data_IF_590302367372
#
_entry.id   IF_590302367372
#
_cell.length_a   1.000
_cell.length_b   1.000
_cell.length_c   1.000
_cell.angle_alpha   90.00
_cell.angle_beta   90.00
_cell.angle_gamma   90.00
#
_symmetry.space_group_name_H-M   'P 1'
#
loop_
_entity.id
_entity.type
_entity.pdbx_description
1 polymer ?
#
# COMPACT_ATOMS: atom_id res chain seq x y z
N UNK A 1 -18.15 -61.56 16.21
CA UNK A 1 -18.30 -60.21 15.93
C UNK A 1 -19.66 -60.21 14.62
N UNK A 2 -20.20 -59.81 14.72
CA UNK A 2 -21.64 -59.08 13.64
C UNK A 2 -21.34 -58.17 12.89
N UNK A 3 -21.92 -57.76 12.00
CA UNK A 3 -21.48 -57.08 11.05
C UNK A 3 -21.91 -55.61 11.43
N UNK A 4 -22.88 -55.80 12.35
CA UNK A 4 -23.39 -54.60 13.31
C UNK A 4 -22.11 -53.94 14.15
N UNK A 5 -21.40 -54.46 14.35
CA UNK A 5 -20.39 -54.44 15.72
C UNK A 5 -19.08 -53.07 14.68
N UNK A 6 -18.44 -53.81 13.55
CA UNK A 6 -17.99 -52.91 12.24
C UNK A 6 -17.78 -51.41 12.31
N UNK A 7 -19.41 -51.42 11.97
CA UNK A 7 -19.98 -50.20 11.37
C UNK A 7 -19.99 -48.94 12.17
N UNK A 8 -20.47 -49.49 13.98
CA UNK A 8 -20.14 -48.33 14.56
C UNK A 8 -18.33 -48.54 15.08
N UNK A 9 -17.88 -48.53 14.65
CA UNK A 9 -16.46 -48.66 14.34
C UNK A 9 -15.86 -47.41 13.21
N UNK A 10 -16.34 -47.04 12.73
CA UNK A 10 -16.14 -45.87 11.74
C UNK A 10 -16.86 -44.81 11.70
N UNK A 11 -17.81 -44.75 12.46
CA UNK A 11 -18.81 -43.93 12.63
C UNK A 11 -18.04 -42.38 13.76
N UNK A 12 -17.21 -42.98 14.66
CA UNK A 12 -16.68 -42.05 15.32
C UNK A 12 -15.78 -41.09 15.18
N UNK A 13 -15.47 -41.11 13.81
CA UNK A 13 -14.26 -40.21 13.61
C UNK A 13 -14.79 -38.33 12.74
N UNK A 14 -15.99 -38.61 12.28
CA UNK A 14 -16.30 -37.29 12.53
C UNK A 14 -16.85 -36.44 12.69
N UNK A 15 -15.52 -35.91 13.82
CA UNK A 15 -15.00 -34.79 14.31
C UNK A 15 -15.75 -33.32 13.54
N UNK A 16 -16.74 -33.07 13.09
CA UNK A 16 -16.63 -31.58 12.11
C UNK A 16 -16.28 -30.34 13.13
N UNK A 17 -14.83 -30.17 12.68
CA UNK A 17 -14.51 -29.43 13.34
C UNK A 17 -15.10 -27.90 12.81
N UNK A 18 -16.40 -27.41 13.39
CA UNK A 18 -16.91 -25.89 12.94
C UNK A 18 -15.85 -24.69 13.46
N UNK A 19 -14.66 -24.72 12.68
CA UNK A 19 -13.97 -23.15 12.59
C UNK A 19 -14.34 -22.27 12.43
N UNK A 20 -15.13 -21.17 13.37
CA UNK A 20 -15.38 -19.88 13.56
C UNK A 20 -14.70 -19.19 13.06
N UNK A 21 -14.72 -18.87 11.58
CA UNK A 21 -13.43 -17.63 11.19
C UNK A 21 -14.27 -16.42 11.60
N UNK A 22 -13.82 -15.84 12.77
CA UNK A 22 -14.53 -14.28 12.50
C UNK A 22 -13.82 -13.65 11.98
N UNK A 23 -14.30 -12.73 10.76
CA UNK A 23 -13.90 -11.81 10.07
C UNK A 23 -12.75 -11.01 11.04
N UNK A 24 -11.75 -11.19 10.85
CA UNK A 24 -10.74 -9.99 11.61
C UNK A 24 -10.63 -8.58 10.72
N UNK A 25 -11.68 -7.81 10.74
CA UNK A 25 -11.65 -6.16 9.98
C UNK A 25 -9.99 -5.67 10.27
N UNK A 26 -9.63 -6.07 8.47
CA UNK A 26 -8.28 -5.72 8.61
C UNK A 26 -8.22 -4.09 8.00
N UNK A 27 -7.97 -2.85 8.97
CA UNK A 27 -8.02 -1.78 8.90
C UNK A 27 -7.13 -1.49 7.45
N UNK A 28 -7.87 -1.39 6.04
CA UNK A 28 -6.85 -1.04 5.08
C UNK A 28 -6.58 0.50 5.51
N UNK A 29 -5.15 0.84 5.54
CA UNK A 29 -4.85 2.19 5.94
C UNK A 29 -4.30 2.92 4.27
N UNK A 30 -5.53 3.65 3.89
CA UNK A 30 -5.39 4.33 2.86
C UNK A 30 -5.18 6.08 3.57
N UNK A 31 -4.00 6.52 3.89
CA UNK A 31 -3.18 7.72 4.32
C UNK A 31 -3.86 8.99 2.81
N UNK A 32 -4.43 10.25 3.40
CA UNK A 32 -3.99 11.17 2.21
C UNK A 32 -2.77 11.73 2.24
N UNK A 33 -2.30 11.84 0.72
CA UNK A 33 -1.29 12.52 0.27
C UNK A 33 -1.64 13.79 0.42
N UNK A 34 -1.02 14.79 1.27
CA UNK A 34 -0.64 16.08 1.58
C UNK A 34 0.12 17.06 -0.19
N UNK A 35 1.09 16.57 -0.13
CA UNK A 35 2.71 16.78 -1.64
C UNK A 35 2.81 15.47 -1.80
N UNK A 36 2.85 15.44 -3.17
CA UNK A 36 2.60 16.39 -3.75
C UNK A 36 1.06 16.58 -3.83
N UNK A 37 0.42 17.52 -4.52
CA UNK A 37 -1.16 18.06 -4.89
C UNK A 37 -1.05 18.13 -5.91
N UNK A 38 -2.25 18.98 -6.47
CA UNK A 38 -2.52 19.75 -8.16
C UNK A 38 -1.80 21.05 -8.63
N UNK A 39 -1.29 21.54 -7.37
CA UNK A 39 -1.35 22.79 -7.78
C UNK A 39 0.59 22.40 -7.53
N UNK A 40 1.31 21.19 -7.30
CA UNK A 40 3.00 21.14 -7.33
C UNK A 40 3.83 20.77 -8.74
N UNK A 41 4.02 21.29 -8.53
CA UNK A 41 5.42 21.36 -9.77
C UNK A 41 7.07 20.95 -9.04
N UNK A 42 7.41 20.12 -9.90
CA UNK A 42 8.85 19.53 -9.72
C UNK A 42 9.38 19.43 -10.84
N UNK A 43 10.45 19.64 -10.26
CA UNK A 43 11.78 20.08 -10.98
C UNK A 43 12.89 18.88 -11.29
N UNK A 44 13.03 18.23 -12.40
CA UNK A 44 14.22 16.72 -12.47
C UNK A 44 15.47 17.26 -11.89
N UNK A 45 15.85 16.22 -11.02
CA UNK A 45 17.18 16.29 -10.42
C UNK A 45 17.37 16.96 -8.87
N UNK A 46 16.18 17.48 -8.66
CA UNK A 46 15.84 18.04 -7.28
C UNK A 46 14.92 17.05 -6.08
N UNK A 47 15.30 17.42 -4.84
CA UNK A 47 14.96 16.76 -3.75
C UNK A 47 13.86 17.23 -3.40
N UNK A 48 12.19 16.71 -3.29
CA UNK A 48 11.65 17.41 -2.58
C UNK A 48 10.75 16.03 -1.53
N UNK A 49 10.00 16.55 -0.46
CA UNK A 49 9.24 15.88 0.14
C UNK A 49 7.86 15.10 -0.36
N UNK A 50 7.42 13.94 -0.08
CA UNK A 50 6.46 13.49 -0.39
C UNK A 50 5.85 13.87 1.48
N UNK A 51 4.85 13.95 1.20
CA UNK A 51 4.10 13.89 2.66
C UNK A 51 2.31 13.57 2.54
N UNK A 52 2.33 12.91 4.01
CA UNK A 52 1.01 12.56 3.89
C UNK A 52 0.36 12.67 5.14
N UNK A 53 -1.10 12.56 5.66
CA UNK A 53 -1.75 12.73 6.99
C UNK A 53 -1.41 10.90 8.26
N UNK A 54 -0.52 11.17 8.80
CA UNK A 54 -1.04 9.96 9.72
C UNK A 54 -2.04 10.19 11.13
N UNK A 55 -2.85 11.21 11.09
CA UNK A 55 -3.78 11.62 12.09
C UNK A 55 -4.58 9.91 12.62
N UNK A 56 -5.49 9.21 11.22
CA UNK A 56 -5.78 8.58 11.53
C UNK A 56 -6.05 7.05 11.51
N UNK A 57 -4.36 7.17 11.32
CA UNK A 57 -3.90 5.59 11.33
C UNK A 57 -4.64 4.40 12.14
N UNK A 58 -4.64 3.51 11.33
CA UNK A 58 -5.58 1.98 12.24
C UNK A 58 -4.81 1.83 13.55
N UNK A 59 -5.23 0.87 14.70
CA UNK A 59 -3.93 0.57 15.64
C UNK A 59 -3.17 -0.93 14.94
N UNK A 60 -3.81 -1.84 14.16
CA UNK A 60 -3.23 -2.23 12.78
C UNK A 60 -2.70 -1.74 12.00
N UNK A 61 -1.93 -2.10 11.53
CA UNK A 61 -1.52 -1.85 9.83
C UNK A 61 0.00 -3.11 9.51
N UNK A 62 -1.57 -3.87 8.51
CA UNK A 62 -0.64 -4.94 8.37
C UNK A 62 1.28 -4.73 7.45
N UNK A 63 1.57 -3.60 6.90
CA UNK A 63 2.63 -3.85 5.92
C UNK A 63 2.90 -1.82 6.38
N UNK A 64 3.54 -1.66 7.39
CA UNK A 64 4.13 -0.10 7.82
C UNK A 64 5.53 0.03 7.31
N UNK A 65 6.12 -0.96 6.36
CA UNK A 65 7.55 -0.86 5.35
C UNK A 65 6.84 0.09 4.19
N UNK A 66 7.30 1.52 3.88
CA UNK A 66 6.99 2.24 3.14
C UNK A 66 7.63 2.07 1.43
N UNK A 67 6.80 2.41 0.68
CA UNK A 67 7.20 3.00 -1.11
C UNK A 67 6.96 3.98 -1.90
N UNK A 68 7.43 4.86 -2.42
CA UNK A 68 6.74 5.85 -3.22
C UNK A 68 7.33 5.29 -4.46
N UNK A 69 6.28 4.91 -5.54
CA UNK A 69 6.55 4.93 -6.88
C UNK A 69 6.35 6.14 -7.77
N UNK A 70 6.52 6.73 -9.09
CA UNK A 70 5.58 7.26 -9.74
C UNK A 70 5.27 6.69 -10.95
N UNK A 71 4.22 7.39 -10.83
CA UNK A 71 2.87 6.56 -11.92
C UNK A 71 2.11 7.69 -12.87
N UNK A 72 2.14 7.12 -13.76
CA UNK A 72 1.65 8.39 -14.98
C UNK A 72 0.67 7.65 -16.05
N UNK A 73 -0.01 8.21 -16.83
CA UNK A 73 -0.93 6.98 -17.77
C UNK A 73 -1.10 5.61 -17.41
N UNK A 74 -1.95 5.88 -15.72
CA UNK A 74 -2.17 4.78 -14.86
C UNK A 74 -1.46 3.99 -15.25
N UNK A 75 0.21 3.97 -14.98
CA UNK A 75 1.15 2.72 -15.63
C UNK A 75 2.42 2.77 -13.53
N UNK A 76 2.49 2.15 -13.27
CA UNK A 76 2.65 2.34 -12.15
C UNK A 76 4.49 1.69 -12.04
N UNK A 77 5.50 2.80 -12.09
CA UNK A 77 7.02 2.31 -12.28
C UNK A 77 7.49 1.78 -10.78
N UNK A 78 6.67 -0.02 -10.65
CA UNK A 78 7.52 -0.28 -9.36
C UNK A 78 9.26 -1.19 -9.31
N UNK A 79 9.73 -1.17 -10.81
CA UNK A 79 11.11 -0.81 -10.61
C UNK A 79 12.07 0.01 -10.36
N UNK A 80 11.47 0.59 -10.55
CA UNK A 80 12.66 2.16 -10.06
C UNK A 80 11.62 3.37 -9.10
N UNK A 81 12.04 2.60 -7.91
CA UNK A 81 10.55 3.38 -6.64
C UNK A 81 11.53 4.86 -6.15
N UNK A 82 11.08 5.60 -6.17
CA UNK A 82 11.14 7.10 -5.64
C UNK A 82 11.85 7.23 -4.61
N UNK A 83 11.46 6.32 -3.58
CA UNK A 83 12.17 6.05 -1.88
C UNK A 83 11.56 4.47 -1.76
N UNK A 84 11.96 4.28 -0.46
CA UNK A 84 11.39 2.80 -0.19
C UNK A 84 12.34 2.58 1.01
N UNK A 85 11.86 1.61 2.18
CA UNK A 85 12.29 1.01 3.24
C UNK A 85 12.06 2.15 4.18
N UNK A 86 10.97 2.97 4.66
CA UNK A 86 10.54 4.20 5.47
C UNK A 86 9.40 3.37 6.62
N UNK A 87 8.84 3.83 7.70
CA UNK A 87 7.79 3.87 8.16
C UNK A 87 6.72 4.32 6.99
N UNK A 88 5.83 4.30 7.11
CA UNK A 88 4.33 4.91 6.88
C UNK A 88 3.51 5.34 8.23
N UNK A 89 4.61 5.77 8.95
CA UNK A 89 3.94 6.42 10.40
C UNK A 89 4.66 7.55 10.24
N UNK A 90 5.75 8.16 9.21
CA UNK A 90 6.61 9.14 9.50
C UNK A 90 6.38 10.27 9.22
N UNK A 91 4.83 10.57 8.12
CA UNK A 91 4.34 11.49 7.53
C UNK A 91 4.80 11.98 6.21
N UNK A 92 6.39 11.46 5.70
CA UNK A 92 7.38 12.30 4.98
C UNK A 92 8.13 11.03 4.63
N UNK A 93 8.24 11.40 3.10
CA UNK A 93 9.46 10.91 2.91
C UNK A 93 10.20 11.85 2.12
N UNK A 94 11.43 12.08 2.17
CA UNK A 94 12.04 12.89 1.04
C UNK A 94 12.72 11.90 -0.15
N UNK A 95 12.25 12.82 -1.64
CA UNK A 95 12.60 11.74 -2.41
C UNK A 95 13.35 12.80 -3.42
N UNK A 96 13.99 12.18 -4.53
CA UNK A 96 14.98 12.56 -5.86
C UNK A 96 13.87 12.38 -7.18
N UNK A 97 13.47 13.60 -7.64
CA UNK A 97 13.11 13.59 -9.01
C UNK A 97 13.55 13.33 -10.26
N UNK A 98 13.07 11.65 -10.66
CA UNK A 98 13.85 10.58 -11.72
C UNK A 98 14.30 11.85 -13.02
N UNK A 99 15.10 11.31 -13.96
CA UNK A 99 15.14 12.04 -15.21
C UNK A 99 14.14 11.60 -15.84
N UNK A 100 12.74 11.80 -16.05
CA UNK A 100 11.51 11.33 -17.38
C UNK A 100 11.00 12.64 -17.82
N UNK A 101 10.53 12.41 -18.78
CA UNK A 101 9.82 13.44 -19.96
C UNK A 101 8.93 14.10 -19.35
N UNK A 102 8.87 15.40 -19.35
CA UNK A 102 8.30 17.16 -18.71
C UNK A 102 6.82 16.56 -18.92
N UNK A 103 6.30 16.46 -18.29
CA UNK A 103 4.12 16.29 -17.85
C UNK A 103 3.74 16.83 -16.84
N UNK A 104 2.19 16.68 -17.05
CA UNK A 104 1.54 17.08 -15.96
C UNK A 104 0.44 16.18 -15.66
N UNK A 105 0.64 14.72 -15.93
CA UNK A 105 0.23 13.70 -16.00
C UNK A 105 0.23 12.96 -14.79
N UNK A 106 1.39 13.11 -13.90
CA UNK A 106 1.77 12.54 -13.07
C UNK A 106 1.30 12.14 -11.88
N UNK A 107 1.28 11.39 -11.14
CA UNK A 107 1.22 10.80 -9.89
C UNK A 107 2.32 10.13 -8.98
N UNK A 108 2.24 10.29 -7.73
CA UNK A 108 3.24 9.10 -6.69
C UNK A 108 1.90 8.23 -6.03
N UNK A 109 2.26 7.06 -5.77
CA UNK A 109 1.33 5.90 -5.19
C UNK A 109 2.51 6.05 -4.11
N UNK A 110 1.84 6.21 -2.99
CA UNK A 110 2.35 5.77 -1.31
C UNK A 110 1.61 4.35 -0.99
N UNK A 111 2.97 3.12 -1.36
CA UNK A 111 2.80 1.72 -0.80
C UNK A 111 2.92 1.64 0.58
N UNK A 112 2.14 0.65 1.24
CA UNK A 112 2.01 0.20 2.43
C UNK A 112 1.27 0.01 3.13
N UNK A 113 0.36 -0.33 3.55
CA UNK A 113 -0.80 -1.38 4.21
C UNK A 113 -1.69 -1.59 2.90
N UNK A 114 -1.71 -0.14 1.95
CA UNK A 114 -2.32 -0.49 0.33
C UNK A 114 -1.32 0.57 -0.02
N UNK A 115 -1.97 0.86 -1.57
CA UNK A 115 -1.83 1.63 -2.82
C UNK A 115 -2.51 3.37 -2.81
N UNK A 116 -1.85 4.24 -2.46
CA UNK A 116 -2.55 5.86 -2.82
C UNK A 116 -1.98 6.55 -3.43
N UNK A 117 -3.07 6.90 -4.42
CA UNK A 117 -2.54 7.80 -5.37
C UNK A 117 -2.20 9.32 -4.82
N UNK A 118 -1.75 9.84 -5.18
CA UNK A 118 -1.94 11.41 -5.01
C UNK A 118 -2.88 11.77 -6.34
N UNK A 119 -3.06 13.66 -6.20
CA UNK A 119 -3.79 14.04 -7.23
C UNK A 119 -2.76 14.06 -8.42
N UNK A 120 -3.05 14.30 -9.76
CA UNK A 120 -2.03 14.51 -10.74
C UNK A 120 -1.38 15.83 -10.41
N UNK A 121 -0.25 15.95 -10.65
CA UNK A 121 1.17 16.74 -10.48
C UNK A 121 2.20 17.00 -11.82
N UNK A 122 2.74 18.17 -11.63
CA UNK A 122 3.69 18.75 -13.35
C UNK A 122 4.90 18.33 -12.58
N UNK A 123 5.71 18.00 -13.50
CA UNK A 123 7.37 17.35 -13.75
C UNK A 123 7.88 18.77 -14.84
N UNK A 124 8.68 19.10 -14.13
CA UNK A 124 9.33 20.20 -15.13
C UNK A 124 10.95 19.99 -15.42
N UNK A 125 11.59 20.10 -16.74
CA UNK A 125 13.05 20.27 -16.91
C UNK A 125 13.61 21.12 -15.60
N UNK A 126 14.86 21.23 -15.22
CA UNK A 126 15.71 22.21 -15.34
C UNK A 126 16.08 23.38 -15.75
#
# INVERSE_FOLDING_TARGET
MNKLTTVILFSLFSVFALVSAFPIRRDVWDPEILSPNSSTVWVIGQTYNVTWNTSDHPVNITNKIGKVVLATNYIQDYEHPLASNFSVLDGTVAITVPDVEPGSDYSIVLMGDSGNYSPNFTITSA
#
